data_IF_600206639883
#
_entry.id   IF_600206639883
#
_cell.length_a   1.000
_cell.length_b   1.000
_cell.length_c   1.000
_cell.angle_alpha   90.00
_cell.angle_beta   90.00
_cell.angle_gamma   90.00
#
_symmetry.space_group_name_H-M   'P 1'
#
loop_
_entity.id
_entity.type
_entity.pdbx_description
1 polymer ?
#
# COMPACT_ATOMS: atom_id res chain seq x y z
N UNK A 1 -6.23 -33.07 13.40
CA UNK A 1 -5.22 -32.71 12.46
C UNK A 1 -5.17 -31.31 11.95
N UNK A 2 -4.06 -30.48 12.11
CA UNK A 2 -4.40 -28.95 11.85
C UNK A 2 -3.88 -29.29 9.81
N UNK A 3 -4.74 -29.26 9.23
CA UNK A 3 -4.62 -29.56 7.55
C UNK A 3 -3.57 -28.20 7.18
N UNK A 4 -2.57 -29.23 7.42
CA UNK A 4 -0.95 -27.82 6.64
C UNK A 4 -1.87 -26.74 5.66
N UNK A 5 -1.98 -25.72 5.66
CA UNK A 5 -2.60 -24.87 4.55
C UNK A 5 -1.18 -24.86 3.49
N UNK A 6 -1.88 -24.86 2.36
CA UNK A 6 -1.75 -25.38 0.89
C UNK A 6 -0.91 -23.83 0.34
N UNK A 7 0.52 -23.58 -0.26
CA UNK A 7 0.89 -22.79 -0.45
C UNK A 7 0.39 -21.47 -0.58
N UNK A 8 -0.70 -22.12 -2.03
CA UNK A 8 -1.58 -21.04 -2.14
C UNK A 8 -2.67 -20.55 -1.65
N UNK A 9 -3.04 -21.13 -0.25
CA UNK A 9 -4.24 -20.39 0.75
C UNK A 9 -3.18 -19.31 1.27
N UNK A 10 -1.88 -19.58 1.58
CA UNK A 10 -0.89 -19.03 2.84
C UNK A 10 -0.60 -17.44 1.75
N UNK A 11 -0.43 -17.80 0.88
CA UNK A 11 0.27 -16.71 -0.47
C UNK A 11 -0.97 -15.56 -0.64
N UNK A 12 -2.31 -16.09 -0.46
CA UNK A 12 -3.95 -15.36 -0.56
C UNK A 12 -3.76 -14.56 0.87
N UNK A 13 -3.62 -15.00 1.47
CA UNK A 13 -3.78 -14.33 3.10
C UNK A 13 -2.62 -13.69 3.56
N UNK A 14 -1.44 -13.59 3.02
CA UNK A 14 -0.53 -12.73 2.78
C UNK A 14 -0.76 -11.55 2.26
N UNK A 15 -1.09 -11.63 0.97
CA UNK A 15 -1.42 -10.61 0.31
C UNK A 15 -1.98 -9.70 0.55
N UNK A 16 -3.32 -10.38 1.51
CA UNK A 16 -4.54 -9.57 1.90
C UNK A 16 -3.91 -9.72 3.15
N UNK A 17 -3.51 -9.41 4.06
CA UNK A 17 -2.66 -8.79 4.97
C UNK A 17 -1.87 -7.66 5.04
N UNK A 18 -0.91 -8.19 3.96
CA UNK A 18 -0.18 -6.85 3.39
C UNK A 18 -1.08 -5.52 2.77
N UNK A 19 -2.24 -5.84 1.86
CA UNK A 19 -2.58 -5.32 1.69
C UNK A 19 -3.77 -3.96 2.61
N UNK A 20 -4.09 -5.05 3.16
CA UNK A 20 -4.83 -4.12 4.59
C UNK A 20 -3.85 -3.50 5.31
N UNK A 21 -2.51 -3.84 5.60
CA UNK A 21 -1.70 -2.71 6.24
C UNK A 21 -1.06 -2.24 5.53
N UNK A 22 -0.50 -2.01 4.22
CA UNK A 22 -0.54 -0.98 3.60
C UNK A 22 -1.59 0.34 3.36
N UNK A 23 -2.65 -0.73 2.72
CA UNK A 23 -4.24 0.43 2.93
C UNK A 23 -4.19 1.22 4.35
N UNK A 24 -3.91 0.77 5.32
CA UNK A 24 -3.84 2.03 7.00
C UNK A 24 -3.00 2.76 6.79
N UNK A 25 -1.65 1.91 6.73
CA UNK A 25 -0.45 3.02 6.69
C UNK A 25 -0.84 4.18 5.82
N UNK A 26 -0.82 4.15 4.21
CA UNK A 26 -1.53 4.91 3.46
C UNK A 26 -2.84 5.97 4.24
N UNK A 27 -3.44 5.07 4.81
CA UNK A 27 -4.83 6.09 5.20
C UNK A 27 -4.59 7.10 6.34
N UNK A 28 -3.20 6.15 7.66
CA UNK A 28 -2.65 7.10 8.50
C UNK A 28 -2.43 8.65 8.09
N UNK A 29 -1.26 7.80 7.17
CA UNK A 29 -0.17 8.99 6.57
C UNK A 29 -0.75 10.03 5.92
N UNK A 30 -2.06 10.02 5.02
CA UNK A 30 -2.43 11.26 4.45
C UNK A 30 -3.26 11.78 5.75
N UNK A 31 -3.79 11.34 6.39
CA UNK A 31 -4.48 12.15 7.91
C UNK A 31 -3.90 12.61 8.38
N UNK A 32 -2.49 12.54 8.63
CA UNK A 32 -1.26 12.67 9.50
C UNK A 32 -0.87 14.01 8.97
N UNK A 33 -0.61 13.64 7.01
CA UNK A 33 -0.35 15.05 6.63
C UNK A 33 -1.65 15.94 6.65
N UNK A 34 -2.45 15.92 6.29
CA UNK A 34 -3.70 16.91 6.59
C UNK A 34 -3.66 17.27 7.69
N UNK A 35 -3.84 16.58 8.83
CA UNK A 35 -3.82 17.01 10.11
C UNK A 35 -2.66 18.07 10.20
N UNK A 36 -1.51 17.87 9.88
CA UNK A 36 0.29 19.09 9.79
C UNK A 36 0.04 20.08 9.19
N UNK A 37 -0.87 20.25 8.29
CA UNK A 37 -0.99 21.06 7.31
C UNK A 37 -2.25 21.83 7.71
N UNK A 38 -3.29 21.59 7.91
CA UNK A 38 -4.24 22.13 8.92
C UNK A 38 -3.67 23.12 9.95
N UNK A 39 -3.43 21.77 11.03
CA UNK A 39 -3.54 22.66 12.40
C UNK A 39 -1.78 22.75 12.70
N UNK A 40 -0.71 22.69 12.30
CA UNK A 40 0.52 22.92 12.62
C UNK A 40 0.84 24.10 11.34
N UNK A 41 1.25 25.19 11.95
CA UNK A 41 1.45 26.56 11.41
C UNK A 41 3.08 26.09 10.81
N UNK A 42 2.90 26.28 9.15
CA UNK A 42 4.49 26.44 8.65
C UNK A 42 4.81 27.78 8.27
N UNK A 43 5.46 28.46 8.73
CA UNK A 43 5.71 29.87 8.14
C UNK A 43 6.49 29.66 6.45
N UNK A 44 5.54 30.40 6.10
CA UNK A 44 5.71 30.63 4.60
C UNK A 44 7.16 31.52 4.00
N UNK A 45 8.47 30.56 3.84
CA UNK A 45 9.50 31.67 4.24
C UNK A 45 10.70 30.89 4.28
N UNK A 46 10.26 30.02 6.11
CA UNK A 46 11.34 30.07 7.39
C UNK A 46 10.80 28.79 7.62
N UNK A 47 10.21 27.67 6.88
CA UNK A 47 10.17 26.61 7.15
C UNK A 47 11.80 25.63 6.97
N UNK A 48 12.07 24.92 8.43
CA UNK A 48 12.91 24.19 9.39
C UNK A 48 13.13 23.17 8.13
N UNK A 49 14.73 23.42 7.66
CA UNK A 49 15.59 22.12 6.73
C UNK A 49 14.95 21.06 6.82
N UNK A 50 14.67 21.00 8.60
CA UNK A 50 14.68 19.32 8.90
C UNK A 50 13.17 18.86 8.02
N UNK A 51 11.86 19.78 8.78
CA UNK A 51 10.46 19.68 7.87
C UNK A 51 10.51 19.69 6.33
N UNK A 52 11.15 20.47 5.74
CA UNK A 52 11.30 20.47 4.65
C UNK A 52 11.54 18.56 3.88
N UNK A 53 12.75 18.28 4.39
CA UNK A 53 13.25 16.86 4.09
C UNK A 53 12.68 15.84 4.77
N UNK A 54 11.50 15.77 6.00
CA UNK A 54 10.93 14.74 6.17
C UNK A 54 10.13 14.75 5.22
N UNK A 55 9.00 16.13 4.63
CA UNK A 55 7.87 15.70 3.92
C UNK A 55 8.60 15.20 2.14
N UNK A 56 9.66 15.32 2.33
CA UNK A 56 10.08 14.54 0.72
C UNK A 56 10.76 12.96 1.05
N UNK A 57 10.66 12.48 2.14
CA UNK A 57 10.91 10.84 2.32
C UNK A 57 9.02 10.55 2.63
N UNK A 58 8.55 11.41 3.07
CA UNK A 58 7.11 11.09 3.19
C UNK A 58 6.23 10.66 2.09
N UNK A 59 6.31 11.76 1.23
CA UNK A 59 6.33 11.44 -0.19
C UNK A 59 6.23 10.89 -1.11
N UNK A 60 7.69 10.17 -0.64
CA UNK A 60 8.82 9.01 -1.31
C UNK A 60 7.74 7.67 -0.85
N UNK A 61 7.73 7.69 0.54
CA UNK A 61 7.27 6.61 1.64
C UNK A 61 6.06 6.08 0.64
N UNK A 62 5.16 7.24 0.91
CA UNK A 62 3.18 7.28 0.45
C UNK A 62 3.33 6.89 -0.88
N UNK A 63 4.36 7.28 -2.10
CA UNK A 63 4.26 6.63 -3.29
C UNK A 63 5.35 5.58 -3.45
N UNK A 64 5.80 5.05 -2.74
CA UNK A 64 6.33 3.27 -2.71
C UNK A 64 5.18 2.46 -2.51
N UNK A 65 4.34 2.99 -1.34
CA UNK A 65 3.21 2.29 -1.05
C UNK A 65 2.40 2.11 -1.93
N UNK A 66 1.92 3.13 -2.44
CA UNK A 66 0.89 3.44 -3.17
C UNK A 66 0.73 2.41 -4.57
N UNK A 67 1.94 2.41 -5.24
CA UNK A 67 2.84 1.96 -5.72
C UNK A 67 2.84 0.06 -6.16
N UNK A 68 3.05 -0.18 -4.87
CA UNK A 68 3.07 -1.60 -4.21
C UNK A 68 1.57 -2.10 -4.06
N UNK A 69 0.60 -1.46 -4.01
CA UNK A 69 -0.74 -1.55 -4.27
C UNK A 69 -0.95 -1.67 -5.65
N UNK A 70 -0.70 -0.81 -6.30
CA UNK A 70 -1.15 -1.19 -7.93
C UNK A 70 -0.67 -1.95 -7.92
N UNK A 71 0.93 -2.50 -7.96
CA UNK A 71 1.56 -3.41 -8.41
C UNK A 71 0.77 -5.11 -7.65
N UNK A 72 0.15 -5.07 -6.51
CA UNK A 72 -0.72 -6.09 -5.87
C UNK A 72 -1.87 -6.30 -6.85
N UNK A 73 -2.24 -5.14 -6.79
CA UNK A 73 -3.84 -5.32 -7.67
C UNK A 73 -3.58 -6.05 -8.71
N UNK A 74 -2.65 -5.18 -9.98
CA UNK A 74 -2.25 -6.17 -11.17
C UNK A 74 -2.24 -7.22 -10.99
N UNK A 75 -1.07 -8.21 -9.90
CA UNK A 75 -1.05 -9.06 -9.83
C UNK A 75 -2.13 -10.26 -9.66
N UNK A 76 -2.62 -9.59 -8.85
CA UNK A 76 -4.17 -10.28 -8.72
C UNK A 76 -5.30 -10.63 -9.93
N UNK A 77 -5.21 -9.17 -10.54
CA UNK A 77 -5.85 -9.97 -11.94
C UNK A 77 -5.51 -10.79 -13.04
N UNK A 78 -4.36 -10.65 -13.22
CA UNK A 78 -3.27 -11.17 -13.96
C UNK A 78 -3.56 -13.29 -13.75
N UNK A 79 -3.94 -13.48 -12.56
CA UNK A 79 -4.20 -14.69 -11.99
C UNK A 79 -5.77 -15.16 -12.21
N UNK A 80 -6.51 -14.27 -12.14
CA UNK A 80 -8.17 -14.55 -12.85
C UNK A 80 -8.26 -14.53 -13.87
N UNK A 81 -7.65 -13.87 -15.38
CA UNK A 81 -7.03 -14.14 -16.19
C UNK A 81 -6.47 -15.10 -16.95
N UNK A 82 -5.87 -16.13 -16.09
CA UNK A 82 -5.24 -17.26 -16.31
C UNK A 82 -6.08 -18.06 -15.48
N UNK A 83 -6.54 -18.14 -14.99
CA UNK A 83 -7.52 -19.21 -14.35
C UNK A 83 -8.75 -19.10 -15.46
N UNK A 84 -9.33 -18.37 -15.51
CA UNK A 84 -10.86 -18.65 -16.77
C UNK A 84 -10.04 -18.82 -17.91
N UNK A 85 -9.17 -18.88 -18.24
CA UNK A 85 -8.89 -19.43 -19.70
C UNK A 85 -8.58 -20.86 -19.89
N UNK A 86 -8.18 -21.25 -18.78
CA UNK A 86 -7.45 -22.92 -18.33
C UNK A 86 -9.04 -23.76 -18.37
N UNK A 87 -10.45 -22.99 -17.89
CA UNK A 87 -11.57 -23.75 -17.68
C UNK A 87 -12.34 -23.53 -19.56
N UNK A 88 -11.88 -22.77 -20.13
CA UNK A 88 -13.09 -22.90 -21.49
C UNK A 88 -12.37 -23.55 -22.46
N UNK A 89 -11.15 -24.89 -21.98
CA UNK A 89 -10.16 -25.23 -23.09
C UNK A 89 -10.68 -26.88 -22.64
N UNK A 90 -11.08 -27.19 -21.42
CA UNK A 90 -11.56 -28.56 -20.84
C UNK A 90 -13.04 -28.82 -21.03
#
# INVERSE_FOLDING_TARGET
>A
MKDRYTAEELDARLKFVVGCILGLVLTITTIGVLYALVFVTQPIGAQAENDKMFFGVLSSVATFITGTLAGLMISTGRTKETTKQTKDEE
#
